data_IF_052647129545
#
_entry.id   IF_052647129545
#
_cell.length_a   1.000
_cell.length_b   1.000
_cell.length_c   1.000
_cell.angle_alpha   90.00
_cell.angle_beta   90.00
_cell.angle_gamma   90.00
#
_symmetry.space_group_name_H-M   'P 1'
#
loop_
_entity.id
_entity.type
_entity.pdbx_description
1 polymer ?
#
# COMPACT_ATOMS: atom_id res chain seq x y z
N UNK A 1 -17.77 43.26 69.37
CA UNK A 1 -18.95 41.98 69.26
C UNK A 1 -17.95 40.74 68.41
N UNK A 2 -17.78 39.84 69.04
CA UNK A 2 -17.20 39.05 69.09
C UNK A 2 -17.44 37.55 67.80
N UNK A 3 -17.08 37.61 66.71
CA UNK A 3 -17.57 36.52 65.85
C UNK A 3 -16.95 35.43 66.94
N UNK A 4 -17.40 34.43 67.24
CA UNK A 4 -17.70 32.94 67.73
C UNK A 4 -16.23 32.61 67.25
N UNK A 5 -15.37 31.75 68.13
CA UNK A 5 -14.73 30.57 67.31
C UNK A 5 -15.24 29.29 66.42
N UNK A 6 -16.83 29.30 66.86
CA UNK A 6 -17.55 28.37 66.11
C UNK A 6 -18.16 28.87 64.22
N UNK A 7 -18.24 30.58 64.89
CA UNK A 7 -18.89 31.15 63.37
C UNK A 7 -17.45 30.34 62.66
N UNK A 8 -16.49 30.92 62.68
CA UNK A 8 -15.37 30.88 61.93
C UNK A 8 -14.63 29.26 61.79
N UNK A 9 -14.79 28.20 62.08
CA UNK A 9 -14.71 27.17 62.07
C UNK A 9 -15.37 26.53 61.01
N UNK A 10 -16.65 26.70 61.14
CA UNK A 10 -17.90 26.36 60.45
C UNK A 10 -17.91 27.14 58.91
N UNK A 11 -17.06 28.48 58.77
CA UNK A 11 -16.68 28.98 57.28
C UNK A 11 -15.40 28.02 57.30
N UNK A 12 -14.46 27.52 58.04
CA UNK A 12 -13.43 27.00 56.85
C UNK A 12 -13.60 25.43 56.68
N UNK A 13 -14.53 24.99 56.91
CA UNK A 13 -15.19 23.77 56.71
C UNK A 13 -15.52 23.99 55.59
N UNK A 14 -16.61 24.68 55.45
CA UNK A 14 -17.06 24.62 53.94
C UNK A 14 -16.09 25.23 52.94
N UNK A 15 -15.21 26.11 53.37
CA UNK A 15 -14.05 26.35 52.40
C UNK A 15 -13.41 25.24 52.04
N UNK A 16 -12.96 24.05 53.02
CA UNK A 16 -12.23 22.81 52.96
C UNK A 16 -13.02 22.04 52.28
N UNK A 17 -14.63 21.94 52.11
CA UNK A 17 -15.20 21.17 51.40
C UNK A 17 -15.58 21.73 49.55
N UNK A 18 -15.25 23.42 49.64
CA UNK A 18 -15.62 23.76 48.44
C UNK A 18 -14.15 23.33 47.78
N UNK A 19 -13.00 23.65 48.33
CA UNK A 19 -11.65 22.79 47.91
C UNK A 19 -11.55 21.45 47.11
N UNK A 20 -12.00 20.76 47.99
CA UNK A 20 -11.97 19.64 48.08
C UNK A 20 -12.74 19.27 46.50
N UNK A 21 -14.00 19.95 46.26
CA UNK A 21 -14.85 19.63 45.25
C UNK A 21 -13.69 19.86 44.20
N UNK A 22 -13.24 21.49 44.45
CA UNK A 22 -12.42 21.95 43.36
C UNK A 22 -11.10 20.89 42.52
N UNK A 23 -10.82 20.09 43.80
CA UNK A 23 -9.75 19.36 43.72
C UNK A 23 -10.27 18.05 42.95
N UNK A 24 -11.46 17.63 43.22
CA UNK A 24 -11.61 16.29 43.19
C UNK A 24 -11.85 16.62 41.14
N UNK A 25 -13.27 17.60 41.36
CA UNK A 25 -12.91 17.71 39.77
C UNK A 25 -12.16 17.96 38.76
N UNK A 26 -10.98 18.64 39.38
CA UNK A 26 -9.32 18.62 38.64
C UNK A 26 -8.82 17.57 38.69
N UNK A 27 -9.02 16.29 39.33
CA UNK A 27 -8.34 14.98 39.43
C UNK A 27 -9.34 14.13 38.78
N UNK A 28 -10.64 14.62 38.42
CA UNK A 28 -11.25 14.08 37.53
C UNK A 28 -11.18 14.28 35.66
N UNK A 29 -10.82 15.38 35.76
CA UNK A 29 -10.51 16.50 34.38
C UNK A 29 -9.32 15.51 34.05
N UNK A 30 -8.43 15.69 35.11
CA UNK A 30 -7.30 14.84 34.40
C UNK A 30 -7.07 13.55 34.05
N UNK A 31 -8.01 13.05 35.07
CA UNK A 31 -8.28 11.15 34.48
C UNK A 31 -8.57 11.27 33.12
N UNK A 32 -9.75 11.99 32.88
CA UNK A 32 -10.24 11.98 31.63
C UNK A 32 -9.88 12.37 30.44
N UNK A 33 -8.59 13.27 30.56
CA UNK A 33 -7.83 13.88 29.60
C UNK A 33 -7.23 12.92 29.30
N UNK A 34 -6.42 12.09 30.44
CA UNK A 34 -5.35 10.79 30.48
C UNK A 34 -6.02 10.04 29.24
N UNK A 35 -7.46 9.46 29.62
CA UNK A 35 -8.15 8.25 28.60
C UNK A 35 -8.57 9.25 27.74
N UNK A 36 -8.52 10.65 27.04
CA UNK A 36 -8.95 11.45 25.69
C UNK A 36 -7.59 10.86 25.14
N UNK A 37 -6.36 11.35 25.78
CA UNK A 37 -4.76 11.08 24.98
C UNK A 37 -4.63 9.69 24.45
N UNK A 38 -4.99 8.59 25.14
CA UNK A 38 -4.72 7.15 24.94
C UNK A 38 -5.31 6.96 24.18
N UNK A 39 -6.72 7.16 24.10
CA UNK A 39 -7.40 6.99 22.60
C UNK A 39 -7.16 7.85 21.24
N UNK A 40 -6.48 8.65 21.50
CA UNK A 40 -6.43 9.49 20.49
C UNK A 40 -5.55 9.36 19.10
N UNK A 41 -4.00 8.63 19.58
CA UNK A 41 -3.70 7.66 18.42
C UNK A 41 -3.93 6.59 17.90
N UNK A 42 -4.61 5.51 18.61
CA UNK A 42 -5.93 4.69 17.84
C UNK A 42 -6.69 5.14 16.89
N UNK A 43 -7.22 6.78 17.01
CA UNK A 43 -8.54 7.41 16.73
C UNK A 43 -7.94 7.94 15.63
N UNK A 44 -6.79 8.49 15.45
CA UNK A 44 -5.84 9.44 14.26
C UNK A 44 -5.55 8.16 13.42
N UNK A 45 -4.97 6.67 13.62
CA UNK A 45 -4.55 5.94 12.91
C UNK A 45 -5.81 5.23 12.05
N UNK A 46 -7.06 4.99 12.66
CA UNK A 46 -8.38 4.17 12.25
C UNK A 46 -8.99 5.26 11.59
N UNK A 47 -8.71 6.85 11.28
CA UNK A 47 -9.28 7.79 10.74
C UNK A 47 -8.48 7.77 9.70
N UNK A 48 -7.14 8.25 9.32
CA UNK A 48 -6.23 7.49 8.18
C UNK A 48 -6.49 6.65 7.49
N UNK A 49 -6.82 5.44 8.00
CA UNK A 49 -7.49 4.13 7.56
C UNK A 49 -8.31 4.11 6.80
N UNK A 50 -9.80 4.53 7.59
CA UNK A 50 -10.86 4.97 6.88
C UNK A 50 -10.85 5.56 5.68
N UNK A 51 -9.85 6.86 5.54
CA UNK A 51 -9.60 7.40 4.51
C UNK A 51 -9.05 6.73 3.26
N UNK A 52 -8.29 5.95 3.36
CA UNK A 52 -7.53 5.31 2.34
C UNK A 52 -8.70 4.46 1.60
N UNK A 53 -9.58 3.51 2.62
CA UNK A 53 -10.62 2.63 2.18
C UNK A 53 -11.49 3.15 1.25
N UNK A 54 -11.78 4.85 2.08
CA UNK A 54 -12.93 5.73 0.79
C UNK A 54 -11.63 6.30 -0.33
N UNK A 55 -10.69 6.53 -0.45
CA UNK A 55 -10.10 6.81 -1.60
C UNK A 55 -10.26 5.71 -2.87
N UNK A 56 -10.07 4.27 -2.41
CA UNK A 56 -10.22 2.98 -2.99
C UNK A 56 -11.45 3.39 -3.02
N UNK A 57 -12.48 3.44 -2.56
CA UNK A 57 -14.38 3.21 -2.82
C UNK A 57 -14.55 4.14 -3.91
N UNK A 58 -13.85 5.38 -3.78
CA UNK A 58 -14.02 6.57 -5.34
C UNK A 58 -13.51 5.98 -6.14
N UNK A 59 -12.66 5.31 -6.08
CA UNK A 59 -11.81 4.49 -7.46
C UNK A 59 -12.18 3.83 -8.22
N UNK A 60 -13.84 3.54 -7.94
CA UNK A 60 -14.27 1.91 -8.31
C UNK A 60 -14.30 0.95 -7.42
N UNK A 61 -13.19 0.80 -6.12
CA UNK A 61 -12.93 -0.80 -6.00
C UNK A 61 -14.03 -0.72 -4.83
N UNK A 62 -14.76 -2.24 -4.96
CA UNK A 62 -15.75 -2.82 -3.67
C UNK A 62 -14.95 -3.09 -2.42
N UNK A 63 -15.24 -2.05 -1.67
CA UNK A 63 -14.34 -2.42 -0.23
C UNK A 63 -15.26 -2.96 0.67
N UNK A 64 -14.99 -3.86 1.23
CA UNK A 64 -16.27 -4.78 2.46
C UNK A 64 -15.45 -4.33 3.69
N UNK A 65 -16.83 -3.87 4.35
CA UNK A 65 -16.09 -3.42 5.82
C UNK A 65 -15.43 -4.77 7.12
N UNK A 66 -14.17 -4.52 7.62
CA UNK A 66 -14.02 -5.61 8.22
C UNK A 66 -14.95 -5.43 9.37
N UNK A 67 -15.11 -7.06 9.79
CA UNK A 67 -16.02 -7.54 10.88
C UNK A 67 -15.19 -6.85 12.10
N UNK A 68 -13.71 -6.53 12.51
CA UNK A 68 -13.42 -6.16 13.92
C UNK A 68 -14.22 -4.80 14.00
N UNK A 69 -14.46 -3.70 12.76
CA UNK A 69 -14.93 -2.61 13.21
C UNK A 69 -16.66 -2.12 13.23
N UNK A 70 -17.27 -3.63 13.23
CA UNK A 70 -18.96 -4.35 13.59
C UNK A 70 -18.30 -3.93 15.38
N UNK A 71 -17.58 -4.63 15.70
CA UNK A 71 -17.20 -5.00 16.79
C UNK A 71 -16.67 -4.25 18.04
N UNK A 72 -16.15 -3.27 17.17
CA UNK A 72 -15.53 -2.07 18.01
C UNK A 72 -16.40 -1.03 18.10
N UNK A 73 -17.22 -0.69 17.18
CA UNK A 73 -18.39 0.11 16.99
C UNK A 73 -19.48 -0.11 18.37
N UNK A 74 -19.73 -1.63 18.50
CA UNK A 74 -20.94 -2.19 19.62
C UNK A 74 -19.96 -1.70 20.42
N UNK A 75 -18.67 -1.62 21.24
CA UNK A 75 -17.99 -1.77 22.79
C UNK A 75 -18.19 -0.39 22.92
N UNK A 76 -17.48 0.51 21.52
CA UNK A 76 -17.93 1.95 22.07
C UNK A 76 -19.27 2.57 21.90
N UNK A 77 -20.18 1.74 21.56
CA UNK A 77 -21.69 2.35 22.18
C UNK A 77 -21.83 2.13 23.39
N UNK A 78 -21.49 0.51 23.87
CA UNK A 78 -21.29 -0.11 25.05
C UNK A 78 -21.14 0.95 26.33
N UNK A 79 -19.73 1.62 26.14
CA UNK A 79 -18.53 2.30 26.91
C UNK A 79 -19.48 3.93 26.86
N UNK A 80 -19.89 4.43 26.12
CA UNK A 80 -20.41 5.15 25.95
C UNK A 80 -21.88 5.52 26.75
N UNK A 81 -22.25 4.46 26.71
CA UNK A 81 -23.67 4.69 27.24
C UNK A 81 -23.81 4.87 29.17
N UNK A 82 -22.80 3.61 29.30
CA UNK A 82 -21.95 3.57 30.38
C UNK A 82 -21.40 4.67 30.94
N UNK A 83 -20.56 5.30 30.45
CA UNK A 83 -20.42 6.84 30.58
C UNK A 83 -21.55 7.58 31.05
N UNK A 84 -22.69 8.16 29.72
CA UNK A 84 -23.47 9.12 29.97
C UNK A 84 -23.94 8.86 31.28
N UNK A 85 -24.86 6.96 31.85
CA UNK A 85 -25.28 7.01 32.75
C UNK A 85 -24.50 7.37 34.44
N UNK A 86 -22.79 7.47 34.09
CA UNK A 86 -22.14 8.46 35.37
C UNK A 86 -20.94 8.66 34.56
N UNK A 87 -20.57 9.63 34.37
CA UNK A 87 -19.58 10.30 33.64
C UNK A 87 -18.47 10.71 34.68
N UNK A 88 -18.00 9.77 35.07
CA UNK A 88 -16.36 9.52 35.67
C UNK A 88 -15.71 8.81 34.96
N UNK A 89 -14.58 9.13 35.16
CA UNK A 89 -13.11 8.11 35.00
C UNK A 89 -13.51 7.12 34.86
N UNK A 90 -13.55 6.66 36.27
CA UNK A 90 -13.58 5.12 36.97
C UNK A 90 -14.65 4.29 35.92
N UNK A 91 -15.58 4.69 35.57
CA UNK A 91 -17.03 3.87 35.08
C UNK A 91 -16.22 3.47 34.01
N UNK A 92 -15.32 4.46 32.68
CA UNK A 92 -14.18 3.92 31.43
C UNK A 92 -13.26 2.86 32.22
N UNK A 93 -12.83 2.95 32.90
CA UNK A 93 -11.70 2.46 33.50
C UNK A 93 -12.49 0.89 34.62
N UNK A 94 -13.80 1.27 34.37
CA UNK A 94 -14.19 -0.75 34.86
C UNK A 94 -13.99 -1.61 34.50
N UNK A 95 -13.13 -2.43 35.15
CA UNK A 95 -12.80 -4.02 34.34
C UNK A 95 -11.92 -3.64 33.61
N UNK A 96 -12.10 -4.81 32.67
CA UNK A 96 -11.50 -4.48 31.08
C UNK A 96 -12.11 -3.95 30.00
N UNK A 97 -12.86 -3.18 30.27
CA UNK A 97 -13.58 -2.60 29.11
C UNK A 97 -12.67 -1.40 28.00
N UNK A 98 -12.50 -0.85 28.93
CA UNK A 98 -11.51 0.55 28.61
C UNK A 98 -10.14 -0.29 27.72
N UNK A 99 -9.36 -0.81 28.63
CA UNK A 99 -8.20 -1.87 27.72
C UNK A 99 -8.88 -2.56 26.46
N UNK A 100 -10.08 -3.43 26.67
CA UNK A 100 -10.26 -3.99 25.28
C UNK A 100 -10.64 -3.39 24.43
N UNK A 101 -11.07 -2.09 24.32
CA UNK A 101 -11.69 -1.10 23.64
C UNK A 101 -10.42 -0.24 22.50
N UNK A 102 -9.26 -0.16 23.60
CA UNK A 102 -8.10 0.51 22.61
C UNK A 102 -7.05 -0.97 22.31
N UNK A 103 -7.34 -2.16 22.57
CA UNK A 103 -6.92 -3.30 21.94
C UNK A 103 -7.57 -3.78 20.31
N UNK A 104 -9.22 -3.99 21.05
CA UNK A 104 -10.22 -4.02 19.59
C UNK A 104 -9.71 -3.18 18.55
N UNK A 105 -9.62 -1.73 19.09
CA UNK A 105 -9.49 -0.36 18.00
C UNK A 105 -8.29 -0.81 17.04
N UNK A 106 -7.10 -1.31 17.82
CA UNK A 106 -5.63 -1.57 17.20
C UNK A 106 -5.99 -2.69 16.22
N UNK A 107 -6.89 -3.64 16.81
CA UNK A 107 -6.75 -4.73 16.35
C UNK A 107 -7.74 -4.21 15.01
N UNK A 108 -9.06 -3.87 14.74
CA UNK A 108 -9.78 -2.84 13.68
C UNK A 108 -9.01 -2.22 12.51
N UNK A 109 -8.02 -1.13 13.19
CA UNK A 109 -7.14 -0.91 12.48
C UNK A 109 -5.98 -0.93 11.72
N UNK A 110 -5.55 -2.31 11.77
CA UNK A 110 -4.83 -3.30 11.03
C UNK A 110 -5.81 -4.38 10.47
N UNK A 111 -6.84 -4.56 10.22
CA UNK A 111 -7.74 -4.95 9.51
C UNK A 111 -8.01 -4.47 8.33
N UNK A 112 -8.12 -2.64 8.84
CA UNK A 112 -7.68 -1.91 7.73
C UNK A 112 -7.37 -1.71 6.53
N UNK A 113 -6.27 -1.61 7.55
CA UNK A 113 -4.96 -1.72 6.54
C UNK A 113 -4.53 -2.89 5.85
N UNK A 114 -5.07 -3.69 6.07
CA UNK A 114 -4.53 -5.11 5.50
C UNK A 114 -5.56 -5.17 4.22
N UNK A 115 -6.94 -5.16 4.74
CA UNK A 115 -7.56 -5.21 3.44
C UNK A 115 -7.87 -4.00 2.51
N UNK A 116 -7.03 -2.49 3.09
CA UNK A 116 -6.89 -1.52 1.81
C UNK A 116 -5.63 -2.20 0.87
N UNK A 117 -4.84 -2.69 1.86
CA UNK A 117 -3.72 -2.74 1.26
C UNK A 117 -3.82 -4.33 0.17
N UNK A 118 -4.42 -5.29 0.73
CA UNK A 118 -5.02 -6.42 -0.73
C UNK A 118 -6.02 -6.52 -1.45
N UNK A 119 -7.12 -5.38 -1.44
CA UNK A 119 -7.93 -4.59 -2.30
C UNK A 119 -7.24 -3.76 -3.63
N UNK A 120 -6.07 -3.15 -2.44
CA UNK A 120 -5.49 -2.24 -3.82
C UNK A 120 -4.57 -3.07 -4.50
N UNK A 121 -3.80 -4.08 -3.92
CA UNK A 121 -3.06 -5.57 -4.94
C UNK A 121 -3.91 -5.90 -5.47
N UNK A 122 -4.98 -6.45 -5.41
CA UNK A 122 -6.16 -7.27 -6.48
C UNK A 122 -6.54 -5.96 -7.45
N UNK A 123 -6.35 -5.05 -7.24
CA UNK A 123 -6.44 -4.15 -8.39
C UNK A 123 -5.46 -3.90 -9.30
N UNK A 124 -4.59 -4.20 -9.12
CA UNK A 124 -3.34 -4.05 -10.21
C UNK A 124 -3.84 -4.59 -11.29
N UNK A 125 -4.02 -6.08 -11.24
CA UNK A 125 -4.48 -6.64 -12.46
C UNK A 125 -5.82 -5.78 -13.73
N UNK A 126 -6.54 -5.30 -12.92
CA UNK A 126 -7.51 -4.58 -13.87
C UNK A 126 -6.93 -2.86 -13.90
N UNK A 127 -5.69 -2.52 -13.47
CA UNK A 127 -4.82 -1.54 -14.39
C UNK A 127 -4.27 -1.44 -14.87
N UNK A 128 -3.39 -2.53 -14.76
CA UNK A 128 -2.55 -3.38 -16.28
C UNK A 128 -2.65 -5.06 -16.31
N UNK A 129 -3.01 -5.66 -17.23
CA UNK A 129 -3.02 -6.75 -17.08
C UNK A 129 -1.98 -7.23 -18.26
N UNK A 130 -0.94 -6.69 -18.92
CA UNK A 130 -0.42 -6.94 -19.33
C UNK A 130 0.86 -8.13 -18.96
N UNK A 131 1.75 -8.80 -19.79
CA UNK A 131 2.66 -9.57 -19.38
C UNK A 131 4.08 -9.03 -18.58
N UNK A 132 4.64 -10.00 -17.99
CA UNK A 132 5.89 -9.70 -17.19
C UNK A 132 7.02 -9.39 -18.10
N UNK A 133 8.00 -8.68 -17.31
CA UNK A 133 9.59 -8.40 -18.14
C UNK A 133 9.70 -9.86 -19.14
N UNK A 134 9.84 -10.50 -17.99
CA UNK A 134 10.68 -12.33 -18.43
C UNK A 134 9.84 -12.79 -19.59
N UNK A 135 8.41 -12.96 -19.25
CA UNK A 135 7.52 -13.80 -20.43
C UNK A 135 7.62 -12.62 -21.67
N UNK A 136 8.10 -11.53 -21.64
CA UNK A 136 8.53 -10.61 -23.09
C UNK A 136 9.19 -11.36 -23.65
N UNK A 137 10.96 -11.10 -22.93
CA UNK A 137 12.04 -11.68 -22.63
C UNK A 137 11.95 -12.88 -23.40
N UNK A 138 11.14 -14.12 -23.14
CA UNK A 138 11.21 -15.03 -24.20
C UNK A 138 10.61 -15.33 -24.87
N UNK A 139 9.74 -14.33 -25.33
CA UNK A 139 8.89 -13.92 -26.90
C UNK A 139 9.59 -13.13 -27.72
N UNK A 140 10.01 -12.16 -27.18
CA UNK A 140 10.71 -11.65 -28.10
C UNK A 140 12.04 -11.72 -28.83
N UNK A 141 12.17 -11.61 -30.11
CA UNK A 141 13.73 -11.61 -31.06
C UNK A 141 14.45 -10.75 -30.15
N UNK A 142 16.09 -11.14 -30.00
CA UNK A 142 16.93 -10.80 -29.65
C UNK A 142 17.38 -9.28 -30.26
N UNK A 143 16.57 -8.52 -30.79
CA UNK A 143 17.22 -7.49 -31.75
C UNK A 143 17.06 -6.41 -30.76
N UNK A 144 18.03 -5.35 -31.58
CA UNK A 144 18.83 -4.21 -30.53
C UNK A 144 17.44 -3.33 -30.07
N UNK A 145 16.79 -2.97 -31.04
CA UNK A 145 15.50 -2.38 -30.77
C UNK A 145 14.99 -3.06 -29.73
N UNK A 146 14.13 -4.34 -30.00
CA UNK A 146 13.37 -4.92 -28.71
C UNK A 146 14.35 -5.00 -27.20
N UNK A 147 15.09 -5.31 -27.61
CA UNK A 147 16.51 -4.86 -26.30
C UNK A 147 16.36 -4.12 -25.62
N UNK A 148 16.40 -3.13 -26.04
CA UNK A 148 16.38 -1.36 -25.55
C UNK A 148 14.69 -1.22 -25.41
N UNK A 149 13.77 -1.44 -25.60
CA UNK A 149 12.25 -1.28 -25.36
C UNK A 149 11.65 -2.25 -24.37
N UNK A 150 12.48 -3.60 -23.99
CA UNK A 150 12.50 -4.24 -22.88
C UNK A 150 13.14 -3.99 -21.70
N UNK A 151 14.20 -3.08 -21.76
CA UNK A 151 14.71 -2.41 -20.51
C UNK A 151 13.81 -1.02 -20.43
N UNK A 152 13.77 -0.81 -20.61
CA UNK A 152 12.39 0.64 -20.93
C UNK A 152 11.30 0.31 -19.78
N UNK A 153 10.62 -1.30 -20.40
CA UNK A 153 9.51 -1.64 -19.76
C UNK A 153 9.81 -2.55 -19.05
N UNK A 154 11.14 -2.98 -18.59
CA UNK A 154 11.28 -3.47 -17.03
C UNK A 154 11.53 -2.66 -15.82
N UNK A 155 11.95 -1.07 -16.40
CA UNK A 155 12.02 -0.38 -15.34
C UNK A 155 10.61 0.33 -15.17
N UNK A 156 10.48 0.54 -16.22
CA UNK A 156 8.16 0.84 -15.98
C UNK A 156 7.85 -0.13 -15.01
N UNK A 157 7.90 -1.19 -15.50
CA UNK A 157 7.24 -2.22 -14.96
C UNK A 157 7.74 -2.20 -13.35
N UNK A 158 8.58 -2.62 -12.99
CA UNK A 158 9.18 -2.25 -11.45
C UNK A 158 8.72 -0.58 -10.81
N UNK A 159 8.64 -0.19 -11.20
CA UNK A 159 8.19 1.18 -10.67
C UNK A 159 6.55 1.18 -10.51
N UNK A 160 5.56 0.57 -11.53
CA UNK A 160 5.01 0.38 -11.23
C UNK A 160 4.38 -1.03 -10.34
N UNK A 161 5.28 -1.71 -9.82
CA UNK A 161 5.15 -2.84 -9.06
C UNK A 161 4.85 -1.99 -7.88
N UNK A 162 6.03 -1.33 -7.71
CA UNK A 162 5.98 -0.96 -6.09
C UNK A 162 5.15 -0.10 -5.73
N UNK A 163 4.36 0.78 -6.53
CA UNK A 163 2.97 1.31 -6.52
C UNK A 163 2.13 0.39 -5.59
N UNK A 164 2.24 -1.10 -5.44
CA UNK A 164 1.34 -1.54 -4.54
C UNK A 164 2.02 -2.29 -3.36
N UNK A 165 3.00 -2.50 -3.16
CA UNK A 165 4.14 -2.28 -1.82
C UNK A 165 3.06 -1.99 -0.50
N UNK A 166 2.26 -0.97 -0.86
CA UNK A 166 1.70 0.00 0.11
C UNK A 166 0.27 0.13 -0.54
N UNK A 167 -0.94 0.30 0.43
CA UNK A 167 -1.72 0.98 0.58
C UNK A 167 -2.03 2.00 -0.23
N UNK A 168 -2.54 2.92 -1.22
CA UNK A 168 -2.27 4.45 -1.68
C UNK A 168 -2.47 5.20 -0.51
N UNK A 169 -2.52 6.21 -0.14
CA UNK A 169 -2.66 7.37 1.28
C UNK A 169 -2.95 8.81 0.30
N UNK A 170 -2.52 8.75 -1.06
CA UNK A 170 -3.58 10.04 -1.69
C UNK A 170 -4.11 9.50 -3.31
N UNK A 171 -4.85 10.57 -3.53
CA UNK A 171 -5.03 10.06 -4.93
C UNK A 171 -4.31 9.87 -5.96
N UNK A 172 -2.86 10.76 -6.12
CA UNK A 172 -1.75 10.75 -6.74
C UNK A 172 -1.08 9.63 -6.86
N UNK A 173 -1.06 8.93 -5.91
CA UNK A 173 -0.77 7.65 -5.96
C UNK A 173 -1.22 6.28 -7.07
N UNK A 174 -2.64 6.50 -6.50
CA UNK A 174 -3.18 6.05 -7.71
C UNK A 174 -3.49 6.55 -8.84
N UNK A 175 -3.18 7.76 -9.28
CA UNK A 175 -2.99 8.31 -10.52
C UNK A 175 -1.82 7.79 -11.33
N UNK A 176 -0.54 8.04 -10.68
CA UNK A 176 0.62 7.49 -10.67
C UNK A 176 0.96 6.10 -11.06
N UNK A 177 -0.03 4.82 -10.44
CA UNK A 177 -0.01 3.65 -10.63
C UNK A 177 -0.63 3.37 -12.27
N UNK A 178 -1.78 4.48 -12.64
CA UNK A 178 -2.58 4.30 -13.76
C UNK A 178 -1.31 5.30 -15.55
N UNK A 179 -0.49 6.30 -15.03
CA UNK A 179 0.31 6.64 -15.68
C UNK A 179 1.04 5.68 -16.14
N UNK A 180 1.55 5.02 -14.78
CA UNK A 180 2.66 3.87 -15.46
C UNK A 180 2.10 2.53 -15.89
N UNK A 181 1.18 2.62 -15.82
CA UNK A 181 0.29 1.80 -16.61
C UNK A 181 -0.11 1.83 -18.03
N UNK A 182 -0.41 3.16 -18.48
CA UNK A 182 -0.57 3.47 -19.84
C UNK A 182 1.03 3.97 -19.82
N UNK A 183 2.28 4.11 -19.77
CA UNK A 183 3.34 3.95 -20.37
C UNK A 183 3.87 2.61 -20.43
N UNK A 184 3.28 1.81 -19.96
CA UNK A 184 4.02 0.21 -19.92
C UNK A 184 3.02 -0.20 -21.62
N UNK A 185 1.69 0.21 -21.70
CA UNK A 185 1.08 0.29 -22.73
C UNK A 185 1.61 0.17 -23.89
N UNK A 186 2.28 2.06 -23.86
CA UNK A 186 2.77 2.58 -25.16
C UNK A 186 4.22 2.17 -25.47
N UNK A 187 5.38 1.56 -23.87
CA UNK A 187 6.20 0.73 -24.62
C UNK A 187 5.64 -0.93 -24.87
N UNK A 188 5.40 -1.53 -24.84
CA UNK A 188 4.58 -2.44 -25.66
C UNK A 188 4.63 -2.82 -27.14
N UNK A 189 4.00 -1.21 -27.60
CA UNK A 189 3.66 -1.52 -28.89
C UNK A 189 5.16 -1.14 -29.71
N UNK A 190 5.87 -0.52 -29.10
CA UNK A 190 7.36 -0.31 -29.21
C UNK A 190 8.00 -2.03 -29.86
N UNK A 191 7.20 -2.90 -29.26
CA UNK A 191 8.12 -4.67 -29.29
C UNK A 191 7.74 -4.77 -31.12
N UNK A 192 8.76 -5.80 -31.59
CA UNK A 192 8.47 -6.24 -33.07
C UNK A 192 8.25 -7.57 -32.90
N UNK A 193 7.25 -8.07 -33.21
CA UNK A 193 6.65 -9.53 -32.97
C UNK A 193 7.12 -10.41 -34.19
N UNK A 194 7.16 -9.56 -35.38
CA UNK A 194 7.06 -9.70 -36.65
C UNK A 194 8.69 -10.80 -37.06
N UNK A 195 9.12 -10.96 -36.22
CA UNK A 195 10.46 -11.66 -36.91
C UNK A 195 10.46 -13.22 -37.00
N UNK A 196 10.97 -13.59 -37.91
CA UNK A 196 10.98 -14.99 -38.30
C UNK A 196 11.21 -15.75 -37.18
N UNK A 197 10.64 -17.08 -36.98
CA UNK A 197 11.57 -18.22 -35.85
C UNK A 197 12.70 -18.45 -37.01
N UNK A 198 13.26 -18.39 -37.94
CA UNK A 198 14.87 -18.84 -38.33
C UNK A 198 15.47 -17.39 -37.97
N UNK A 199 14.91 -16.11 -37.90
CA UNK A 199 15.91 -15.39 -37.20
C UNK A 199 15.81 -14.99 -35.54
N UNK A 200 14.77 -15.45 -35.27
CA UNK A 200 14.94 -15.72 -33.86
C UNK A 200 16.11 -16.65 -33.34
N UNK A 201 16.06 -17.38 -33.68
CA UNK A 201 17.05 -18.84 -33.47
C UNK A 201 17.93 -18.61 -33.47
N UNK A 202 18.68 -17.91 -34.72
CA UNK A 202 20.05 -17.13 -35.12
C UNK A 202 20.37 -16.09 -34.35
N UNK A 203 19.30 -15.50 -34.06
CA UNK A 203 19.96 -13.90 -33.06
C UNK A 203 20.05 -14.63 -31.12
N UNK A 204 19.37 -15.87 -30.99
CA UNK A 204 19.76 -16.39 -29.53
C UNK A 204 20.79 -17.51 -29.88
N UNK A 205 21.21 -17.91 -31.08
CA UNK A 205 22.32 -18.45 -31.24
C UNK A 205 23.67 -17.79 -31.21
N UNK A 206 23.78 -17.09 -31.71
CA UNK A 206 25.03 -15.91 -31.89
C UNK A 206 25.20 -15.40 -30.01
N UNK A 207 24.01 -15.01 -29.77
CA UNK A 207 24.31 -14.70 -28.02
C UNK A 207 25.12 -15.57 -27.45
N UNK A 208 25.25 -17.37 -27.91
CA UNK A 208 25.99 -18.24 -26.96
C UNK A 208 27.19 -17.92 -26.96
N UNK A 209 28.03 -18.53 -26.23
CA UNK A 209 29.61 -18.37 -26.20
C UNK A 209 30.25 -19.34 -27.26
N UNK A 210 29.03 -20.07 -27.74
CA UNK A 210 29.64 -21.03 -29.08
C UNK A 210 29.02 -20.78 -30.49
N UNK A 211 28.98 -19.40 -30.24
CA UNK A 211 27.91 -18.57 -31.76
C UNK A 211 26.95 -19.64 -32.37
N UNK A 212 26.42 -19.11 -33.32
CA UNK A 212 25.93 -19.63 -33.96
C UNK A 212 26.11 -20.48 -35.31
N UNK A 213 25.23 -21.99 -35.17
CA UNK A 213 26.01 -22.13 -36.25
C UNK A 213 25.50 -22.08 -37.98
N UNK A 214 26.49 -22.45 -38.90
CA UNK A 214 26.23 -22.34 -40.05
C UNK A 214 24.44 -22.23 -40.91
N UNK A 215 24.32 -23.72 -40.52
CA UNK A 215 22.66 -23.71 -40.84
C UNK A 215 21.33 -23.09 -40.15
N UNK A 216 22.09 -21.90 -39.37
CA UNK A 216 20.69 -21.43 -39.05
C UNK A 216 20.87 -20.25 -39.86
N UNK A 217 21.75 -19.94 -40.48
CA UNK A 217 22.43 -18.51 -41.72
C UNK A 217 21.22 -19.12 -42.72
N UNK A 218 20.37 -19.53 -42.78
CA UNK A 218 18.83 -19.57 -43.70
C UNK A 218 18.42 -17.90 -44.67
N UNK A 219 17.96 -17.79 -45.95
CA UNK A 219 17.70 -17.21 -46.50
C UNK A 219 16.78 -15.74 -45.85
N UNK A 220 15.80 -16.00 -45.34
CA UNK A 220 15.24 -15.31 -44.39
C UNK A 220 15.87 -14.65 -42.80
N UNK A 221 17.26 -15.09 -42.81
CA UNK A 221 17.83 -14.38 -41.49
C UNK A 221 19.10 -13.69 -42.53
N UNK A 222 19.65 -13.97 -43.71
CA UNK A 222 20.42 -12.87 -44.73
C UNK A 222 19.24 -12.04 -45.07
N UNK A 223 17.97 -12.23 -45.49
CA UNK A 223 17.07 -10.92 -45.95
C UNK A 223 17.19 -9.82 -44.87
N UNK A 224 16.96 -10.71 -43.92
CA UNK A 224 16.28 -10.05 -42.13
C UNK A 224 17.67 -8.88 -41.88
N UNK A 225 18.96 -9.37 -42.11
CA UNK A 225 20.03 -8.99 -41.78
C UNK A 225 20.47 -7.73 -42.95
N UNK A 226 20.07 -7.95 -43.90
CA UNK A 226 20.12 -6.92 -45.08
C UNK A 226 19.08 -5.52 -44.53
N UNK A 227 18.16 -5.83 -44.84
CA UNK A 227 17.14 -4.86 -44.36
C UNK A 227 17.36 -4.26 -43.09
N UNK A 228 18.13 -4.82 -42.35
CA UNK A 228 18.74 -4.18 -40.68
C UNK A 228 20.16 -3.70 -40.96
N UNK A 229 21.03 -4.06 -42.06
CA UNK A 229 21.66 -3.50 -42.25
C UNK A 229 22.59 -3.85 -41.61
N UNK A 230 22.50 -5.34 -40.73
CA UNK A 230 23.32 -5.43 -39.68
C UNK A 230 23.97 -6.93 -40.54
N UNK A 231 24.32 -7.03 -41.52
CA UNK A 231 25.24 -8.03 -41.96
C UNK A 231 27.17 -8.13 -41.84
N UNK A 232 27.15 -7.08 -41.69
CA UNK A 232 28.94 -6.71 -41.29
C UNK A 232 28.91 -6.70 -39.77
N UNK A 233 28.18 -6.72 -39.21
CA UNK A 233 28.70 -6.73 -37.29
C UNK A 233 28.69 -8.61 -36.88
N UNK A 234 28.32 -9.06 -37.55
CA UNK A 234 28.26 -10.84 -37.71
C UNK A 234 29.76 -11.46 -38.28
N UNK A 235 30.51 -12.29 -38.30
CA UNK A 235 31.64 -13.19 -38.91
C UNK A 235 31.72 -14.50 -38.78
N UNK A 236 31.60 -14.87 -39.58
CA UNK A 236 32.16 -16.59 -39.68
C UNK A 236 33.65 -16.94 -39.44
N UNK A 237 33.69 -17.57 -38.35
CA UNK A 237 34.87 -18.15 -37.72
C UNK A 237 34.58 -19.72 -37.89
N UNK A 238 35.95 -20.14 -38.24
CA UNK A 238 35.82 -21.93 -38.38
C UNK A 238 36.08 -22.36 -36.95
N UNK A 239 35.80 -23.26 -36.51
CA UNK A 239 35.72 -23.45 -35.32
C UNK A 239 37.00 -24.32 -35.57
N UNK A 240 38.04 -23.81 -34.71
CA UNK A 240 39.73 -24.72 -34.81
C UNK A 240 39.37 -26.35 -33.90
N UNK A 241 39.42 -27.22 -34.28
CA UNK A 241 39.85 -28.09 -33.66
C UNK A 241 41.12 -28.45 -33.01
N UNK A 242 40.72 -28.18 -31.78
CA UNK A 242 42.28 -28.45 -30.96
C UNK A 242 41.60 -28.93 -29.45
#
# INVERSE_FOLDING_TARGET
>A
MSQTLSSKAAELKARIESLHGLRENMAEASELEGLRAQLAPMTTKYLANLDRLRLLSQSGLKVVEPVGIARLRKRARSLLVDFESNPKASTLKKGQLWVSLILEGNNATEELLATAKERWLSHRVNIFGGETPAALDAKLAKTESNQSALRDYRETYNAFKSQFDSAPSTPETIQRAKDLASKLEIISQRFDYFVSPDVKAFLEAVQSVRGAKISLLTEDVIIWLRENNSLDSYCIKTADHS
#
